data_IF_171267151829
#
_entry.id   IF_171267151829
#
_cell.length_a   1.000
_cell.length_b   1.000
_cell.length_c   1.000
_cell.angle_alpha   90.00
_cell.angle_beta   90.00
_cell.angle_gamma   90.00
#
_symmetry.space_group_name_H-M   'P 1'
#
loop_
_entity.id
_entity.type
_entity.pdbx_description
1 polymer ?
#
# COMPACT_ATOMS: atom_id res chain seq x y z
N UNK A 1 18.58 -8.17 28.09
CA UNK A 1 17.95 -7.86 26.27
C UNK A 1 18.37 -6.67 26.14
N UNK A 2 19.18 -6.61 24.67
CA UNK A 2 19.51 -5.33 24.14
C UNK A 2 18.70 -4.77 23.79
N UNK A 3 18.54 -3.10 23.86
CA UNK A 3 17.56 -1.92 23.02
C UNK A 3 17.33 -2.36 22.12
N UNK A 4 17.55 -3.49 20.94
CA UNK A 4 17.59 -3.61 19.60
C UNK A 4 16.07 -4.48 19.81
N UNK A 5 16.01 -5.36 20.90
CA UNK A 5 14.90 -6.60 20.76
C UNK A 5 13.72 -5.45 21.66
N UNK A 6 13.97 -4.88 22.07
CA UNK A 6 12.87 -3.84 22.21
C UNK A 6 12.35 -3.22 21.41
N UNK A 7 12.84 -2.55 20.75
CA UNK A 7 12.62 -1.77 19.38
C UNK A 7 11.43 -2.81 18.16
N UNK A 8 12.41 -4.08 17.64
CA UNK A 8 11.41 -5.39 16.97
C UNK A 8 10.25 -5.37 17.62
N UNK A 9 10.24 -5.51 18.92
CA UNK A 9 8.96 -6.01 19.45
C UNK A 9 8.00 -4.59 19.44
N UNK A 10 8.38 -2.95 19.35
CA UNK A 10 7.75 -2.34 19.50
C UNK A 10 6.67 -1.89 17.45
N UNK A 11 8.52 -2.01 16.95
CA UNK A 11 8.02 -2.41 15.62
C UNK A 11 6.89 -3.12 14.74
N UNK A 12 6.53 -4.84 15.42
CA UNK A 12 5.60 -5.54 15.49
C UNK A 12 4.59 -5.05 16.05
N UNK A 13 4.60 -4.54 17.15
CA UNK A 13 3.04 -3.67 17.49
C UNK A 13 2.50 -2.52 16.88
N UNK A 14 3.51 -1.48 16.16
CA UNK A 14 3.00 -0.81 15.33
C UNK A 14 2.44 -1.32 14.03
N UNK A 15 2.85 -2.28 13.66
CA UNK A 15 2.41 -3.17 12.38
C UNK A 15 1.23 -3.60 12.49
N UNK A 16 1.07 -4.15 13.62
CA UNK A 16 -0.44 -4.89 14.37
C UNK A 16 -1.04 -3.43 14.24
N UNK A 17 -0.72 -3.05 15.40
CA UNK A 17 -1.86 -1.75 15.89
C UNK A 17 -2.33 -0.67 13.87
N UNK A 18 -1.89 -1.09 12.77
CA UNK A 18 -2.13 0.22 11.49
C UNK A 18 -2.24 -1.01 11.16
N UNK A 19 -2.32 -1.64 10.70
CA UNK A 19 -2.12 -2.97 9.53
C UNK A 19 -2.90 -4.00 9.83
N UNK A 20 -3.10 -4.81 11.32
CA UNK A 20 -3.85 -5.80 11.43
C UNK A 20 -5.27 -6.14 10.77
N UNK A 21 -6.05 -4.66 11.37
CA UNK A 21 -7.50 -5.27 10.87
C UNK A 21 -7.96 -5.03 9.35
N UNK A 22 -6.80 -4.77 8.64
CA UNK A 22 -6.39 -4.82 7.78
C UNK A 22 -5.95 -5.67 6.65
N UNK A 23 -5.83 -7.27 7.26
CA UNK A 23 -5.43 -8.48 7.01
C UNK A 23 -3.86 -9.13 7.03
N UNK A 24 -2.87 -8.15 8.23
CA UNK A 24 -1.64 -8.35 8.16
C UNK A 24 -1.76 -9.36 9.04
N UNK A 25 -1.60 -10.79 8.95
CA UNK A 25 -1.64 -12.08 9.60
C UNK A 25 -0.22 -12.54 10.24
N UNK A 26 0.89 -11.96 9.83
CA UNK A 26 2.18 -12.53 10.06
C UNK A 26 3.14 -11.25 10.03
N UNK A 27 4.60 -11.65 10.45
CA UNK A 27 5.71 -10.75 10.48
C UNK A 27 6.39 -11.72 10.20
N UNK A 28 7.24 -11.14 8.86
CA UNK A 28 8.55 -11.24 7.93
C UNK A 28 9.68 -10.68 8.71
N UNK A 29 10.59 -11.64 8.87
CA UNK A 29 12.14 -10.46 10.27
C UNK A 29 13.35 -10.65 9.43
N UNK A 30 13.27 -9.56 8.62
CA UNK A 30 14.43 -9.23 7.64
C UNK A 30 15.72 -9.70 8.55
N UNK A 31 17.12 -9.63 7.52
CA UNK A 31 18.39 -9.33 8.42
C UNK A 31 18.54 -10.56 9.17
N UNK A 32 18.61 -11.70 8.86
CA UNK A 32 18.18 -12.99 10.50
C UNK A 32 19.98 -13.23 10.02
N UNK A 33 20.47 -13.72 11.10
CA UNK A 33 21.92 -14.32 11.14
C UNK A 33 21.64 -15.95 10.79
N UNK A 34 22.84 -16.74 10.29
CA UNK A 34 22.34 -17.88 9.99
C UNK A 34 22.72 -18.91 10.53
N UNK A 35 23.51 -18.23 11.62
CA UNK A 35 24.05 -19.27 12.89
C UNK A 35 23.73 -19.46 14.03
N UNK A 36 23.76 -20.39 14.83
CA UNK A 36 23.15 -20.32 15.88
C UNK A 36 23.69 -19.27 16.83
N UNK A 37 24.83 -19.34 16.95
CA UNK A 37 25.02 -18.46 18.02
C UNK A 37 26.90 -17.84 17.79
N UNK A 38 27.72 -17.91 18.72
CA UNK A 38 29.21 -17.69 18.62
C UNK A 38 29.82 -18.99 19.83
N UNK A 39 31.00 -18.93 18.91
CA UNK A 39 31.98 -19.94 19.83
C UNK A 39 32.14 -19.62 21.29
N UNK A 40 31.53 -18.77 21.99
CA UNK A 40 31.59 -18.22 23.50
C UNK A 40 30.20 -18.79 23.91
N UNK A 41 29.29 -18.35 23.10
CA UNK A 41 28.07 -19.07 23.31
C UNK A 41 27.33 -19.55 22.21
N UNK A 42 27.49 -20.66 22.40
CA UNK A 42 26.39 -21.45 20.75
C UNK A 42 24.87 -21.03 20.07
N UNK A 43 24.23 -20.95 21.21
CA UNK A 43 22.78 -20.61 21.10
C UNK A 43 22.36 -19.08 21.12
N UNK A 44 23.46 -18.29 21.10
CA UNK A 44 23.39 -16.53 21.62
C UNK A 44 22.35 -16.12 20.32
N UNK A 45 22.52 -16.54 19.27
CA UNK A 45 21.76 -16.04 18.39
C UNK A 45 20.33 -16.77 17.82
N UNK A 46 19.94 -17.49 18.23
CA UNK A 46 19.10 -18.94 18.01
C UNK A 46 17.91 -17.98 19.56
N UNK A 47 19.20 -17.94 20.47
CA UNK A 47 17.79 -17.61 21.91
C UNK A 47 17.02 -15.98 21.46
N UNK A 48 18.17 -15.21 21.20
CA UNK A 48 17.45 -14.19 20.92
C UNK A 48 16.39 -13.82 20.03
N UNK A 49 16.45 -14.79 18.25
CA UNK A 49 15.25 -15.01 17.40
C UNK A 49 14.20 -15.64 18.47
N UNK A 50 14.71 -16.74 19.18
CA UNK A 50 13.56 -17.78 19.89
C UNK A 50 12.44 -16.76 20.22
N UNK A 51 13.05 -15.52 21.74
CA UNK A 51 12.58 -14.41 22.88
C UNK A 51 11.46 -13.55 21.31
N UNK A 52 12.21 -13.07 20.06
CA UNK A 52 11.13 -12.78 19.35
C UNK A 52 9.73 -13.37 18.73
N UNK A 53 10.16 -14.90 18.36
CA UNK A 53 9.17 -15.50 17.98
C UNK A 53 7.94 -15.89 19.15
N UNK A 54 8.40 -16.14 20.16
CA UNK A 54 7.95 -15.91 21.44
C UNK A 54 6.72 -15.30 21.51
N UNK A 55 7.54 -13.72 21.61
CA UNK A 55 6.91 -12.06 21.85
C UNK A 55 5.27 -12.33 20.87
N UNK A 56 5.78 -12.70 19.53
CA UNK A 56 4.95 -12.55 18.28
C UNK A 56 3.72 -13.31 18.96
N UNK A 57 3.88 -14.57 19.10
CA UNK A 57 3.35 -16.18 19.59
C UNK A 57 2.09 -15.68 20.63
N UNK A 58 2.87 -14.88 21.79
CA UNK A 58 2.24 -14.51 22.99
C UNK A 58 1.30 -13.52 23.03
N UNK A 59 1.63 -12.18 21.83
CA UNK A 59 0.85 -11.17 21.52
C UNK A 59 -0.34 -11.40 20.25
N UNK A 60 0.25 -11.52 20.01
CA UNK A 60 -1.47 -12.22 18.38
C UNK A 60 -0.92 -13.98 17.86
N UNK A 61 -1.32 -14.41 18.50
CA UNK A 61 -1.80 -15.95 18.52
C UNK A 61 -2.44 -16.04 17.28
N UNK A 62 -1.36 -17.01 16.75
CA UNK A 62 -1.81 -17.54 15.06
C UNK A 62 -1.49 -16.64 14.21
N UNK A 63 -0.24 -15.54 14.32
CA UNK A 63 0.18 -14.63 13.68
C UNK A 63 1.69 -15.75 12.87
N UNK A 64 1.55 -15.68 11.73
CA UNK A 64 3.06 -16.96 10.93
C UNK A 64 4.03 -15.88 10.41
N UNK A 65 4.93 -16.91 11.00
CA UNK A 65 6.74 -16.21 11.33
C UNK A 65 6.84 -16.82 10.43
N UNK A 66 7.91 -15.60 9.33
CA UNK A 66 8.75 -15.88 8.75
C UNK A 66 10.41 -15.18 8.93
N UNK A 67 11.30 -16.04 8.67
CA UNK A 67 13.00 -15.73 8.77
C UNK A 67 13.63 -15.49 7.80
N UNK A 68 14.35 -14.44 7.63
CA UNK A 68 14.84 -14.39 6.16
C UNK A 68 16.40 -13.96 6.44
N UNK A 69 17.38 -15.25 6.74
CA UNK A 69 18.53 -15.17 6.63
C UNK A 69 19.05 -15.18 5.19
N UNK A 70 18.43 -15.39 4.37
CA UNK A 70 18.71 -15.07 2.71
C UNK A 70 19.95 -16.35 2.59
N UNK A 71 20.23 -17.06 3.16
CA UNK A 71 21.08 -18.15 2.54
C UNK A 71 21.06 -19.72 3.91
N UNK A 72 21.79 -20.78 3.16
CA UNK A 72 21.38 -21.70 3.86
C UNK A 72 22.14 -21.54 5.73
N UNK A 73 20.87 -22.36 6.53
CA UNK A 73 21.25 -21.97 8.02
C UNK A 73 21.18 -23.24 8.47
N UNK A 74 21.84 -22.66 10.08
CA UNK A 74 21.75 -23.79 10.91
C UNK A 74 20.58 -24.27 11.20
N UNK A 75 20.87 -26.16 11.95
CA UNK A 75 19.35 -26.41 11.88
C UNK A 75 18.94 -26.52 13.44
N UNK A 76 19.37 -25.16 14.25
CA UNK A 76 18.88 -25.01 15.27
C UNK A 76 17.31 -23.61 15.23
N UNK A 77 17.39 -23.24 13.79
CA UNK A 77 16.31 -22.37 13.67
C UNK A 77 14.68 -23.04 12.96
N UNK A 78 14.81 -24.56 13.02
CA UNK A 78 14.01 -25.27 12.79
C UNK A 78 12.49 -25.31 13.36
N UNK A 79 12.74 -24.47 14.74
CA UNK A 79 11.23 -24.37 15.64
C UNK A 79 11.18 -23.57 15.95
N UNK A 80 11.39 -22.05 15.38
CA UNK A 80 11.56 -20.82 15.67
C UNK A 80 10.37 -19.77 14.55
N UNK A 81 10.40 -20.68 13.60
CA UNK A 81 9.45 -19.79 12.77
C UNK A 81 8.71 -20.49 11.65
N UNK A 82 7.60 -20.52 11.06
CA UNK A 82 6.51 -21.88 10.43
C UNK A 82 7.66 -21.54 9.28
N UNK A 83 8.62 -20.36 8.49
CA UNK A 83 9.41 -20.53 6.87
C UNK A 83 10.46 -19.85 7.57
N UNK A 84 11.50 -20.39 6.78
CA UNK A 84 12.66 -20.19 6.66
C UNK A 84 13.28 -19.26 5.39
N UNK A 85 13.35 -18.38 4.93
CA UNK A 85 14.26 -17.97 3.52
C UNK A 85 16.02 -18.60 3.02
N UNK A 86 16.23 -19.52 2.91
CA UNK A 86 17.07 -20.23 2.74
C UNK A 86 18.05 -20.40 1.82
N UNK A 87 17.63 -19.44 0.91
CA UNK A 87 18.11 -18.80 -0.46
C UNK A 87 17.62 -17.08 -0.69
N UNK A 88 18.67 -16.52 -0.81
CA UNK A 88 18.06 -15.07 -1.57
C UNK A 88 19.22 -14.49 -2.40
N UNK A 89 19.19 -14.74 -3.55
CA UNK A 89 20.10 -14.11 -4.49
C UNK A 89 19.77 -14.51 -6.50
N UNK A 90 21.15 -14.24 -6.91
CA UNK A 90 21.02 -14.27 -7.93
C UNK A 90 20.73 -15.74 -9.00
N UNK A 91 19.90 -15.25 -9.92
CA UNK A 91 19.97 -16.74 -10.83
C UNK A 91 21.17 -17.35 -10.99
N UNK A 92 22.01 -16.61 -11.56
CA UNK A 92 23.49 -17.09 -11.83
C UNK A 92 24.66 -18.08 -10.48
N UNK A 93 23.92 -17.50 -9.56
CA UNK A 93 24.86 -17.83 -8.13
C UNK A 93 23.60 -19.47 -7.59
N UNK A 94 22.65 -18.96 -7.77
CA UNK A 94 21.09 -20.09 -7.66
C UNK A 94 21.76 -21.48 -8.45
N UNK A 95 21.75 -21.04 -9.69
CA UNK A 95 22.05 -22.20 -10.38
C UNK A 95 23.27 -23.26 -10.15
N UNK A 96 24.19 -22.31 -10.13
CA UNK A 96 25.69 -22.52 -10.13
C UNK A 96 26.06 -23.25 -8.29
N UNK A 97 24.78 -23.13 -7.51
CA UNK A 97 24.76 -23.98 -5.96
C UNK A 97 25.80 -23.10 -5.33
N UNK A 98 26.10 -21.66 -5.40
CA UNK A 98 27.18 -21.10 -4.60
C UNK A 98 27.32 -21.48 -3.35
N UNK A 99 25.82 -21.33 -2.31
CA UNK A 99 25.54 -21.67 -1.60
C UNK A 99 24.47 -23.08 -1.78
N UNK A 100 25.66 -24.06 -0.80
CA UNK A 100 24.67 -25.54 -1.19
C UNK A 100 24.09 -25.62 -0.26
N UNK A 101 22.37 -26.05 -0.54
CA UNK A 101 21.64 -26.22 0.48
C UNK A 101 22.22 -27.32 1.96
N UNK A 102 21.66 -27.16 2.91
CA UNK A 102 21.92 -27.62 4.79
C UNK A 102 21.48 -28.96 4.54
N UNK A 103 22.36 -30.11 4.74
CA UNK A 103 21.91 -31.21 4.58
C UNK A 103 20.39 -32.08 5.36
N UNK A 104 20.41 -31.00 6.48
CA UNK A 104 19.03 -30.71 7.81
C UNK A 104 18.27 -30.71 6.43
N UNK A 105 18.10 -29.15 6.00
CA UNK A 105 17.20 -28.85 5.09
C UNK A 105 16.41 -29.99 3.50
N UNK A 106 17.59 -30.75 3.12
CA UNK A 106 17.34 -31.88 3.11
C UNK A 106 16.23 -33.32 2.80
N UNK A 107 17.11 -33.23 4.16
CA UNK A 107 16.12 -34.36 5.02
C UNK A 107 15.27 -34.09 5.54
N UNK A 108 14.23 -32.98 5.87
CA UNK A 108 13.52 -31.72 6.79
C UNK A 108 12.07 -32.70 5.80
N UNK A 109 11.32 -33.60 6.62
CA UNK A 109 9.47 -34.09 6.52
C UNK A 109 8.66 -32.68 5.80
N UNK A 110 9.37 -31.40 6.20
CA UNK A 110 8.33 -30.50 5.82
C UNK A 110 8.50 -28.89 4.90
N UNK A 111 8.76 -29.02 3.64
CA UNK A 111 9.23 -28.59 2.57
C UNK A 111 8.65 -27.24 2.75
N UNK A 112 7.71 -26.80 3.17
CA UNK A 112 7.18 -25.24 3.34
C UNK A 112 7.59 -25.01 4.82
N UNK A 113 8.60 -25.95 5.48
CA UNK A 113 9.90 -24.67 6.13
C UNK A 113 10.65 -23.65 5.50
N UNK A 114 10.71 -23.62 4.14
CA UNK A 114 12.00 -23.37 3.66
C UNK A 114 11.06 -22.89 2.17
N UNK A 115 11.69 -21.37 1.69
CA UNK A 115 11.76 -20.68 0.84
C UNK A 115 12.86 -20.16 0.37
N UNK A 116 13.09 -20.15 -1.02
CA UNK A 116 14.09 -19.80 -2.20
C UNK A 116 13.29 -18.00 -2.45
N UNK A 117 14.08 -17.11 -2.59
CA UNK A 117 14.30 -15.97 -3.54
C UNK A 117 15.13 -15.47 -4.55
N UNK A 118 14.58 -15.93 -5.87
CA UNK A 118 15.72 -15.73 -6.62
C UNK A 118 15.02 -14.77 -8.18
N UNK A 119 16.44 -13.97 -8.37
CA UNK A 119 16.00 -12.59 -8.68
C UNK A 119 16.87 -12.77 -10.10
N UNK A 120 16.84 -12.16 -11.43
CA UNK A 120 18.17 -12.27 -12.40
C UNK A 120 17.51 -13.89 -13.29
N UNK A 121 16.27 -14.00 -13.65
CA UNK A 121 16.02 -14.84 -14.11
C UNK A 121 15.57 -14.44 -15.69
N UNK A 122 15.85 -14.76 -16.53
CA UNK A 122 15.68 -14.26 -17.61
C UNK A 122 14.38 -14.37 -18.42
N UNK A 123 14.04 -15.48 -18.41
CA UNK A 123 12.35 -16.10 -18.99
C UNK A 123 11.55 -16.98 -18.38
N UNK A 124 10.91 -17.46 -18.68
CA UNK A 124 9.98 -18.28 -17.97
C UNK A 124 10.52 -19.61 -18.30
N UNK A 125 11.31 -20.04 -19.25
CA UNK A 125 12.21 -21.26 -19.02
C UNK A 125 13.01 -21.53 -17.93
N UNK A 126 14.03 -20.28 -17.65
CA UNK A 126 14.77 -20.27 -16.43
C UNK A 126 14.09 -20.03 -15.57
N UNK A 127 12.27 -19.79 -15.26
CA UNK A 127 11.76 -19.77 -14.34
C UNK A 127 11.62 -21.53 -13.85
N UNK A 128 10.82 -21.77 -14.31
CA UNK A 128 10.36 -23.46 -14.24
C UNK A 128 11.74 -24.19 -14.36
N UNK A 129 12.68 -23.93 -14.42
CA UNK A 129 14.38 -24.69 -14.16
C UNK A 129 14.54 -24.12 -12.86
N UNK A 130 14.24 -23.45 -12.26
CA UNK A 130 14.59 -22.43 -10.95
C UNK A 130 13.49 -23.27 -9.79
N UNK A 131 12.42 -23.12 -10.02
CA UNK A 131 11.14 -23.67 -9.35
C UNK A 131 11.56 -25.58 -9.20
N UNK A 132 11.91 -26.05 -10.98
CA UNK A 132 12.18 -27.28 -10.51
C UNK A 132 12.94 -27.49 -9.79
N UNK A 133 14.16 -27.00 -9.50
CA UNK A 133 15.63 -26.71 -8.51
C UNK A 133 15.14 -27.02 -7.21
N UNK A 134 14.28 -25.96 -6.74
CA UNK A 134 13.57 -25.14 -5.49
C UNK A 134 13.36 -26.82 -4.89
N UNK A 135 11.91 -27.16 -5.92
CA UNK A 135 11.38 -28.86 -5.29
C UNK A 135 12.92 -29.47 -4.94
N UNK A 136 14.01 -29.68 -5.72
CA UNK A 136 14.95 -30.80 -5.53
C UNK A 136 15.82 -30.24 -4.34
N UNK A 137 15.37 -29.29 -4.08
CA UNK A 137 16.60 -28.34 -2.60
C UNK A 137 15.06 -28.59 -1.13
N UNK A 138 14.18 -28.88 -1.44
CA UNK A 138 13.05 -29.51 -0.43
C UNK A 138 12.27 -27.86 0.05
N UNK A 139 12.30 -26.72 -0.88
CA UNK A 139 12.04 -25.63 -0.68
C UNK A 139 10.36 -25.62 -1.40
N UNK A 140 9.97 -25.53 -0.50
CA UNK A 140 7.95 -25.44 -0.37
C UNK A 140 7.88 -24.25 -1.20
N UNK A 141 8.22 -23.24 -0.36
CA UNK A 141 7.63 -21.78 -1.08
C UNK A 141 8.92 -21.35 -2.46
N UNK A 142 8.72 -20.51 -2.91
CA UNK A 142 9.37 -20.34 -4.34
C UNK A 142 8.71 -18.90 -4.58
N UNK A 143 9.84 -17.99 -4.97
CA UNK A 143 9.65 -16.87 -6.09
C UNK A 143 10.79 -16.17 -6.50
N UNK A 144 10.47 -16.17 -7.92
CA UNK A 144 11.65 -16.08 -9.28
C UNK A 144 11.44 -14.35 -9.70
N UNK A 145 12.15 -13.96 -10.10
CA UNK A 145 12.34 -12.37 -11.07
C UNK A 145 13.40 -12.46 -11.85
N UNK A 146 12.91 -11.77 -12.97
CA UNK A 146 13.44 -11.04 -13.99
C UNK A 146 14.16 -10.16 -13.75
N UNK A 147 13.65 -9.35 -12.73
CA UNK A 147 14.43 -7.91 -11.88
C UNK A 147 15.40 -8.06 -11.56
N UNK A 148 16.43 -7.35 -11.47
CA UNK A 148 17.71 -6.88 -11.45
C UNK A 148 17.91 -6.31 -9.73
N UNK A 149 18.62 -6.85 -8.88
CA UNK A 149 19.43 -6.05 -8.34
C UNK A 149 20.64 -4.79 -8.81
N UNK A 150 19.76 -3.73 -9.10
CA UNK A 150 21.11 -2.88 -9.35
C UNK A 150 21.70 -2.09 -8.09
N UNK A 151 23.27 -2.08 -8.20
CA UNK A 151 23.81 -1.49 -7.04
C UNK A 151 24.85 0.06 -7.71
N UNK A 152 24.42 0.98 -6.60
CA UNK A 152 25.52 2.24 -7.58
C UNK A 152 27.14 1.70 -6.79
N UNK A 153 27.96 2.52 -6.74
CA UNK A 153 29.29 2.64 -6.81
C UNK A 153 29.98 2.30 -5.56
N UNK A 154 29.03 2.57 -4.35
CA UNK A 154 29.30 2.01 -3.01
C UNK A 154 28.38 1.49 -2.42
N UNK A 155 27.66 0.71 -3.46
CA UNK A 155 26.84 -0.93 -2.79
C UNK A 155 25.49 -0.51 -2.71
N UNK A 156 24.81 0.70 -2.62
CA UNK A 156 23.59 1.08 -2.23
C UNK A 156 22.69 0.72 -3.52
N UNK A 157 21.27 0.12 -3.67
CA UNK A 157 20.55 -0.35 -4.59
C UNK A 157 20.10 1.20 -5.11
N UNK A 158 20.03 1.07 -6.52
CA UNK A 158 19.56 1.75 -7.38
C UNK A 158 18.21 1.30 -7.85
N UNK A 159 17.92 0.09 -7.97
CA UNK A 159 16.84 -0.80 -8.23
C UNK A 159 16.52 -1.82 -7.21
N UNK A 160 15.64 -2.58 -6.86
CA UNK A 160 15.04 -3.64 -6.10
C UNK A 160 14.74 -4.49 -6.91
N UNK A 161 14.93 -6.17 -6.90
CA UNK A 161 14.48 -7.24 -7.87
C UNK A 161 13.16 -7.69 -6.33
N UNK A 162 12.61 -6.79 -6.03
CA UNK A 162 11.25 -7.02 -5.21
C UNK A 162 10.46 -6.22 -5.34
N UNK A 163 10.96 -4.95 -6.18
CA UNK A 163 9.90 -4.06 -6.65
C UNK A 163 8.26 -3.76 -7.33
N UNK A 164 8.65 -4.78 -8.23
CA UNK A 164 7.69 -5.55 -9.39
C UNK A 164 7.50 -6.98 -10.08
N UNK A 165 6.37 -6.95 -10.06
CA UNK A 165 6.24 -8.26 -10.40
C UNK A 165 6.95 -8.79 -11.94
N UNK A 166 7.24 -10.02 -12.13
CA UNK A 166 7.75 -10.78 -13.23
C UNK A 166 7.07 -10.17 -14.25
N UNK A 167 7.75 -10.59 -15.68
CA UNK A 167 6.96 -10.52 -17.01
C UNK A 167 6.41 -11.86 -17.09
N UNK A 168 6.66 -12.71 -16.25
CA UNK A 168 5.81 -14.36 -16.40
C UNK A 168 5.31 -15.10 -14.99
N UNK A 169 4.52 -14.09 -14.01
CA UNK A 169 4.21 -13.93 -13.18
C UNK A 169 2.78 -14.94 -13.01
N UNK A 170 2.08 -14.39 -14.17
CA UNK A 170 1.37 -15.88 -13.69
C UNK A 170 2.04 -17.19 -14.57
N UNK A 171 2.76 -17.55 -15.43
CA UNK A 171 3.36 -18.84 -15.39
C UNK A 171 4.49 -19.35 -14.53
N UNK A 172 4.80 -18.64 -13.18
CA UNK A 172 4.95 -18.85 -12.18
C UNK A 172 4.23 -19.63 -11.19
N UNK A 173 3.04 -18.86 -11.32
CA UNK A 173 2.03 -19.43 -9.88
C UNK A 173 1.77 -20.82 -10.39
N UNK A 174 1.72 -21.06 -11.94
CA UNK A 174 1.53 -22.53 -12.15
C UNK A 174 2.41 -23.66 -12.05
N UNK A 175 3.59 -23.39 -12.29
CA UNK A 175 4.88 -23.49 -12.26
C UNK A 175 4.95 -24.22 -10.61
N UNK A 176 4.84 -23.28 -9.56
CA UNK A 176 5.19 -23.63 -8.10
C UNK A 176 4.26 -24.37 -7.99
N UNK A 177 2.76 -24.13 -8.16
CA UNK A 177 1.79 -25.06 -8.04
C UNK A 177 1.83 -26.40 -8.20
N UNK A 178 2.74 -26.89 -9.62
CA UNK A 178 2.92 -28.30 -9.72
C UNK A 178 1.97 -28.78 -10.08
N UNK A 179 0.57 -28.42 -10.98
CA UNK A 179 -0.44 -29.35 -11.54
C UNK A 179 -0.77 -28.33 -12.34
N UNK A 180 -0.96 -29.72 -13.60
CA UNK A 180 -1.25 -29.28 -14.74
C UNK A 180 -2.98 -28.57 -14.64
N UNK A 181 -2.91 -27.08 -15.05
CA UNK A 181 -4.20 -26.47 -14.66
C UNK A 181 -5.21 -25.86 -15.85
N UNK A 182 -6.12 -26.83 -16.07
CA UNK A 182 -7.25 -26.71 -16.79
C UNK A 182 -8.56 -26.41 -16.42
N UNK A 183 -8.80 -26.33 -14.88
CA UNK A 183 -9.84 -25.51 -14.58
C UNK A 183 -10.33 -24.26 -14.28
N UNK A 184 -11.33 -23.90 -14.76
CA UNK A 184 -11.56 -22.23 -14.71
C UNK A 184 -11.73 -21.76 -13.45
N UNK A 185 -11.41 -20.37 -13.17
CA UNK A 185 -11.94 -19.89 -12.13
C UNK A 185 -13.91 -19.81 -11.73
N UNK A 186 -14.33 -20.04 -10.72
CA UNK A 186 -15.35 -19.70 -10.66
C UNK A 186 -15.70 -17.72 -10.92
N UNK A 187 -16.95 -17.59 -11.69
CA UNK A 187 -17.55 -16.35 -12.07
C UNK A 187 -17.51 -15.61 -10.82
N UNK A 188 -16.59 -14.37 -11.11
CA UNK A 188 -16.94 -13.47 -9.95
C UNK A 188 -17.99 -13.19 -9.08
N UNK A 189 -18.41 -12.79 -7.81
CA UNK A 189 -19.66 -13.05 -6.79
C UNK A 189 -19.21 -11.59 -5.99
N UNK A 190 -20.34 -11.10 -5.32
CA UNK A 190 -20.48 -10.11 -4.60
C UNK A 190 -20.16 -8.68 -5.24
N UNK A 191 -20.36 -8.50 -6.58
CA UNK A 191 -20.12 -7.43 -7.45
C UNK A 191 -20.60 -6.20 -6.84
N UNK A 192 -20.05 -5.19 -6.33
CA UNK A 192 -20.87 -3.94 -5.76
C UNK A 192 -19.69 -2.55 -6.30
N UNK A 193 -21.03 -1.56 -6.41
CA UNK A 193 -20.24 -0.51 -6.71
C UNK A 193 -20.86 0.99 -6.00
N UNK A 194 -19.10 1.72 -5.90
CA UNK A 194 -19.90 2.86 -5.21
C UNK A 194 -19.80 4.04 -5.97
N UNK A 195 -20.80 4.78 -6.62
CA UNK A 195 -20.94 5.95 -7.77
C UNK A 195 -20.76 7.50 -6.61
N UNK A 196 -19.65 8.14 -7.94
CA UNK A 196 -19.59 9.55 -7.32
C UNK A 196 -19.86 10.28 -8.47
N UNK A 197 -20.61 11.33 -8.24
CA UNK A 197 -20.57 12.43 -9.38
C UNK A 197 -19.93 13.43 -8.90
N UNK A 198 -19.00 14.17 -10.44
CA UNK A 198 -18.52 15.93 -9.94
C UNK A 198 -19.49 16.60 -10.50
N UNK A 199 -19.42 17.78 -10.89
CA UNK A 199 -19.99 18.71 -11.57
C UNK A 199 -20.19 18.18 -13.12
N UNK A 200 -19.06 17.53 -13.49
CA UNK A 200 -19.93 17.33 -15.13
C UNK A 200 -19.41 16.04 -15.50
N UNK A 201 -18.45 15.00 -14.65
CA UNK A 201 -18.36 13.81 -14.82
C UNK A 201 -18.49 13.21 -13.16
N UNK A 202 -19.01 11.46 -13.77
CA UNK A 202 -18.81 10.52 -12.57
C UNK A 202 -17.63 9.44 -12.48
N UNK A 203 -17.75 9.42 -11.66
CA UNK A 203 -17.06 7.86 -11.56
C UNK A 203 -17.63 7.06 -10.65
N UNK A 204 -17.38 5.50 -10.95
CA UNK A 204 -17.47 4.31 -10.23
C UNK A 204 -16.72 3.20 -9.37
N UNK A 205 -16.61 3.03 -8.60
CA UNK A 205 -15.39 2.16 -7.56
C UNK A 205 -16.39 0.77 -7.97
N UNK A 206 -16.10 0.11 -8.68
CA UNK A 206 -16.36 -1.41 -8.63
C UNK A 206 -15.47 -2.11 -7.75
N UNK A 207 -16.11 -2.94 -6.82
CA UNK A 207 -15.22 -4.05 -5.56
C UNK A 207 -16.23 -5.44 -5.94
N UNK A 208 -15.41 -6.54 -5.98
CA UNK A 208 -15.96 -8.19 -5.85
C UNK A 208 -15.14 -9.02 -5.15
N UNK A 209 -15.79 -10.36 -4.77
CA UNK A 209 -14.83 -11.68 -4.15
C UNK A 209 -13.91 -11.74 -5.14
N UNK A 210 -12.79 -12.45 -4.56
CA UNK A 210 -12.27 -13.48 -5.40
C UNK A 210 -12.73 -14.62 -5.12
N UNK A 211 -12.93 -15.21 -6.83
CA UNK A 211 -13.48 -16.20 -7.13
C UNK A 211 -12.55 -17.63 -6.97
N UNK A 212 -12.59 -18.73 -6.44
CA UNK A 212 -12.53 -19.75 -6.14
C UNK A 212 -11.44 -19.84 -7.49
N UNK A 213 -10.31 -20.90 -7.40
CA UNK A 213 -9.83 -21.52 -8.36
C UNK A 213 -8.70 -22.77 -8.01
N UNK A 214 -8.34 -23.75 -8.00
CA UNK A 214 -7.88 -24.97 -7.63
C UNK A 214 -5.87 -24.18 -8.10
N UNK A 215 -5.64 -23.40 -8.68
CA UNK A 215 -4.38 -22.93 -8.53
C UNK A 215 -4.02 -21.37 -7.97
N UNK A 216 -5.01 -20.18 -8.89
CA UNK A 216 -4.99 -18.91 -8.30
C UNK A 216 -5.66 -18.12 -9.65
N UNK A 217 -6.35 -17.68 -9.09
CA UNK A 217 -7.18 -16.54 -10.08
C UNK A 217 -5.84 -15.35 -9.87
N UNK A 218 -5.70 -15.09 -11.28
CA UNK A 218 -4.80 -14.61 -11.63
C UNK A 218 -5.39 -12.59 -12.11
N UNK A 219 -6.31 -12.76 -12.34
CA UNK A 219 -6.30 -11.11 -12.57
C UNK A 219 -8.20 -11.39 -13.04
N UNK A 220 -9.22 -9.87 -13.63
CA UNK A 220 -10.06 -9.99 -13.91
C UNK A 220 -9.70 -8.80 -15.31
N UNK A 221 -10.93 -9.10 -15.91
CA UNK A 221 -11.24 -8.41 -17.20
C UNK A 221 -12.68 -7.34 -16.61
N UNK A 222 -13.12 -6.36 -17.19
CA UNK A 222 -14.28 -5.48 -16.69
C UNK A 222 -14.79 -5.03 -17.68
N UNK A 223 -16.30 -5.52 -17.78
CA UNK A 223 -17.05 -4.66 -18.95
C UNK A 223 -18.27 -3.59 -18.53
N UNK A 224 -18.17 -2.62 -19.21
CA UNK A 224 -18.87 -1.84 -19.43
C UNK A 224 -20.27 -2.12 -20.19
N UNK A 225 -21.46 -1.81 -20.26
CA UNK A 225 -22.67 -2.13 -21.08
C UNK A 225 -22.09 -3.18 -22.19
N UNK A 226 -21.46 -4.33 -21.67
CA UNK A 226 -21.11 -5.60 -22.65
C UNK A 226 -19.54 -5.13 -23.31
N UNK A 227 -19.27 -4.46 -23.32
CA UNK A 227 -17.58 -3.81 -23.96
C UNK A 227 -16.91 -3.69 -22.77
N UNK A 228 -15.52 -4.84 -23.06
CA UNK A 228 -14.64 -4.39 -22.11
C UNK A 228 -14.02 -3.03 -22.06
N UNK A 229 -13.41 -2.79 -20.80
CA UNK A 229 -13.01 -1.52 -20.37
C UNK A 229 -11.24 -1.62 -19.68
N UNK A 230 -10.97 -3.02 -19.89
CA UNK A 230 -9.93 -3.15 -19.13
C UNK A 230 -9.74 -4.16 -18.46
N UNK A 231 -8.35 -4.81 -17.84
CA UNK A 231 -7.79 -5.47 -16.90
C UNK A 231 -7.52 -5.02 -15.74
N UNK A 232 -7.31 -6.06 -14.35
CA UNK A 232 -7.28 -5.42 -13.02
C UNK A 232 -6.59 -6.64 -12.66
N UNK A 233 -5.39 -7.01 -11.83
CA UNK A 233 -5.29 -7.93 -10.90
C UNK A 233 -5.91 -7.65 -9.56
N UNK A 234 -6.31 -6.16 -9.55
CA UNK A 234 -7.01 -6.21 -7.89
C UNK A 234 -8.07 -6.90 -7.98
N UNK A 235 -9.53 -7.24 -7.11
CA UNK A 235 -10.57 -7.23 -7.39
C UNK A 235 -11.07 -5.73 -6.79
N UNK A 236 -11.11 -5.13 -7.59
CA UNK A 236 -11.62 -3.91 -7.38
C UNK A 236 -11.00 -2.50 -8.57
N UNK A 237 -11.47 -2.11 -9.43
CA UNK A 237 -11.67 -1.44 -10.41
C UNK A 237 -12.38 -0.07 -10.16
N UNK A 238 -11.78 1.46 -10.48
CA UNK A 238 -12.31 2.66 -10.60
C UNK A 238 -12.70 3.21 -11.72
N UNK A 239 -14.49 3.07 -12.23
CA UNK A 239 -14.70 3.52 -13.47
C UNK A 239 -14.37 4.97 -14.04
N UNK A 240 -14.20 5.49 -14.32
CA UNK A 240 -14.21 7.57 -14.80
C UNK A 240 -14.86 7.95 -15.79
N UNK A 241 -14.80 8.98 -16.12
CA UNK A 241 -15.21 9.78 -17.39
C UNK A 241 -16.95 9.18 -17.39
N UNK A 242 -17.72 8.90 -16.42
CA UNK A 242 -19.12 8.36 -16.51
C UNK A 242 -19.89 9.21 -16.31
N UNK A 243 -20.86 9.79 -17.01
CA UNK A 243 -21.85 10.94 -17.27
C UNK A 243 -22.97 10.84 -15.69
N UNK A 244 -22.84 12.14 -15.22
CA UNK A 244 -24.36 11.86 -13.53
C UNK A 244 -25.45 11.17 -14.23
N UNK A 245 -26.58 10.96 -13.36
CA UNK A 245 -27.75 10.59 -13.89
C UNK A 245 -27.97 9.79 -14.86
N UNK A 246 -26.99 8.88 -15.08
CA UNK A 246 -26.79 7.67 -15.73
C UNK A 246 -26.64 6.64 -15.55
N UNK A 247 -27.43 5.59 -16.11
CA UNK A 247 -27.61 4.14 -15.76
C UNK A 247 -26.32 3.34 -16.79
N UNK A 248 -25.37 2.97 -16.03
CA UNK A 248 -24.43 1.40 -17.34
C UNK A 248 -24.61 0.45 -15.90
N UNK A 249 -24.44 -0.58 -17.22
CA UNK A 249 -24.29 -2.23 -16.35
C UNK A 249 -22.63 -2.33 -16.67
N UNK A 250 -22.22 -3.30 -15.59
CA UNK A 250 -21.02 -3.78 -15.31
C UNK A 250 -21.33 -5.15 -15.39
N UNK A 251 -20.38 -6.03 -15.54
CA UNK A 251 -19.93 -7.21 -15.53
C UNK A 251 -18.35 -7.71 -15.40
N UNK A 252 -17.62 -8.60 -14.60
CA UNK A 252 -16.78 -8.86 -14.43
C UNK A 252 -16.22 -10.60 -14.55
N UNK A 253 -15.50 -10.75 -15.09
CA UNK A 253 -14.71 -12.25 -15.35
C UNK A 253 -13.56 -12.55 -15.01
N UNK A 254 -12.79 -13.52 -14.35
CA UNK A 254 -11.82 -13.98 -13.97
C UNK A 254 -10.98 -14.78 -15.06
N UNK A 255 -9.70 -14.42 -15.33
CA UNK A 255 -9.11 -15.52 -15.43
C UNK A 255 -7.79 -15.88 -14.12
N UNK A 256 -7.63 -17.57 -14.61
CA UNK A 256 -6.40 -18.25 -13.78
C UNK A 256 -5.19 -18.20 -13.93
N UNK A 257 -4.25 -18.33 -13.34
CA UNK A 257 -2.75 -17.80 -13.92
C UNK A 257 -2.59 -19.21 -15.23
N UNK A 258 -3.29 -20.48 -15.93
CA UNK A 258 -3.13 -20.49 -16.95
C UNK A 258 -3.97 -20.52 -17.74
N UNK A 259 -4.64 -19.21 -17.43
CA UNK A 259 -5.03 -18.27 -18.59
C UNK A 259 -6.62 -18.90 -19.19
N UNK A 260 -7.00 -20.19 -18.07
CA UNK A 260 -8.33 -20.24 -18.38
C UNK A 260 -9.29 -19.13 -17.82
N UNK A 261 -10.81 -19.39 -18.23
CA UNK A 261 -11.20 -18.10 -18.26
C UNK A 261 -12.79 -18.37 -17.52
N UNK A 262 -12.94 -17.69 -16.59
CA UNK A 262 -14.21 -17.91 -16.56
C UNK A 262 -15.76 -17.35 -16.74
N UNK A 263 -16.96 -18.12 -16.47
CA UNK A 263 -18.40 -17.46 -16.99
C UNK A 263 -18.07 -15.39 -16.15
N UNK A 264 -19.24 -15.12 -16.85
CA UNK A 264 -19.63 -13.35 -16.64
C UNK A 264 -20.06 -13.60 -15.10
N UNK A 265 -19.76 -12.66 -14.19
CA UNK A 265 -20.58 -12.31 -12.77
C UNK A 265 -22.05 -11.91 -13.27
N UNK A 266 -23.48 -12.00 -12.64
CA UNK A 266 -24.08 -11.39 -12.59
C UNK A 266 -24.12 -9.78 -13.15
N UNK A 267 -24.73 -9.47 -13.81
CA UNK A 267 -24.95 -8.09 -13.90
C UNK A 267 -25.36 -7.28 -12.87
N UNK A 268 -24.75 -6.21 -12.50
CA UNK A 268 -24.54 -5.13 -11.73
C UNK A 268 -25.35 -3.78 -12.79
N UNK A 269 -26.24 -3.26 -12.59
CA UNK A 269 -26.83 -1.81 -12.89
C UNK A 269 -26.40 -1.08 -11.52
N UNK A 270 -25.94 0.28 -12.26
CA UNK A 270 -25.48 0.95 -11.09
C UNK A 270 -25.74 2.54 -12.31
N UNK A 271 -26.65 3.09 -11.19
CA UNK A 271 -26.87 4.66 -11.67
C UNK A 271 -25.70 5.87 -11.01
N UNK A 272 -25.12 6.59 -11.80
CA UNK A 272 -24.49 7.63 -11.18
C UNK A 272 -25.24 8.62 -10.29
N UNK A 273 -25.02 9.12 -9.49
CA UNK A 273 -25.93 10.22 -8.80
C UNK A 273 -26.14 11.35 -10.00
N UNK A 274 -27.07 12.23 -9.06
CA UNK A 274 -26.70 14.01 -9.81
C UNK A 274 -25.41 14.38 -9.54
N UNK A 275 -25.28 15.44 -10.94
CA UNK A 275 -24.29 16.11 -10.57
C UNK A 275 -24.19 16.94 -9.81
N UNK A 276 -23.05 17.02 -8.86
CA UNK A 276 -22.69 18.23 -7.97
C UNK A 276 -22.96 19.61 -8.26
N UNK A 277 -23.67 20.08 -7.37
CA UNK A 277 -23.86 21.88 -7.68
C UNK A 277 -21.91 22.34 -7.72
N UNK A 278 -21.30 21.59 -6.65
CA UNK A 278 -19.47 22.48 -6.05
C UNK A 278 -19.04 20.93 -6.23
N UNK A 279 -17.35 21.59 -7.24
CA UNK A 279 -16.87 20.37 -6.46
C UNK A 279 -16.05 20.45 -5.21
N UNK A 280 -16.78 21.12 -4.46
CA UNK A 280 -15.89 21.02 -2.93
C UNK A 280 -16.79 20.95 -2.14
N UNK A 281 -17.12 19.73 -1.52
CA UNK A 281 -18.30 19.04 -0.64
C UNK A 281 -18.11 19.34 1.19
N UNK A 282 -18.88 19.94 1.53
CA UNK A 282 -19.07 19.40 3.10
C UNK A 282 -17.68 20.13 3.82
N UNK A 283 -17.17 21.23 3.10
CA UNK A 283 -15.79 22.08 3.72
C UNK A 283 -16.18 22.62 5.51
N UNK A 284 -15.11 21.35 6.21
CA UNK A 284 -14.72 22.21 7.55
C UNK A 284 -14.01 22.08 8.29
N UNK A 285 -13.92 23.28 9.28
CA UNK A 285 -12.40 23.07 10.23
C UNK A 285 -12.90 23.16 11.46
N UNK A 286 -11.78 22.59 12.34
CA UNK A 286 -12.12 22.65 13.94
C UNK A 286 -10.76 23.76 14.34
N UNK A 287 -10.76 24.18 15.32
CA UNK A 287 -9.80 25.29 15.98
C UNK A 287 -9.42 24.49 17.54
N UNK A 288 -8.55 23.89 17.98
CA UNK A 288 -8.48 24.10 19.17
C UNK A 288 -7.01 24.42 19.79
N UNK A 289 -6.88 24.20 21.34
CA UNK A 289 -5.39 25.02 21.45
C UNK A 289 -4.07 24.66 21.06
N UNK A 290 -4.42 23.04 20.44
CA UNK A 290 -2.99 22.55 20.04
C UNK A 290 -2.81 22.07 18.88
N UNK A 291 -3.73 21.61 18.13
CA UNK A 291 -4.26 21.41 16.62
C UNK A 291 -5.45 22.27 15.94
N UNK A 292 -5.07 22.07 14.40
CA UNK A 292 -6.08 22.79 13.86
C UNK A 292 -6.37 22.01 12.78
N UNK A 293 -8.08 21.36 12.70
CA UNK A 293 -8.19 19.99 11.67
C UNK A 293 -9.15 21.09 10.36
N UNK A 294 -8.78 20.44 9.42
CA UNK A 294 -9.52 20.96 8.36
C UNK A 294 -10.00 19.57 7.61
N UNK A 295 -11.33 19.27 6.53
CA UNK A 295 -11.82 18.36 5.93
C UNK A 295 -12.33 18.90 4.84
N UNK A 296 -12.40 18.12 3.58
CA UNK A 296 -13.25 18.77 2.53
C UNK A 296 -13.40 17.62 1.70
N UNK A 297 -14.29 16.83 1.39
CA UNK A 297 -14.50 16.55 -0.33
C UNK A 297 -14.52 16.99 -1.40
N UNK A 298 -13.98 16.35 -2.35
CA UNK A 298 -13.59 16.91 -3.58
C UNK A 298 -13.69 15.55 -4.77
N UNK A 299 -14.70 16.25 -5.45
CA UNK A 299 -15.77 15.17 -6.38
C UNK A 299 -15.33 15.23 -8.13
N UNK A 300 -14.70 16.49 -8.42
CA UNK A 300 -13.68 16.34 -9.66
C UNK A 300 -12.36 16.40 -9.09
N UNK A 301 -11.74 15.72 -10.38
CA UNK A 301 -10.37 14.80 -10.42
C UNK A 301 -9.54 16.63 -10.71
N UNK A 302 -8.70 16.85 -9.16
CA UNK A 302 -8.24 18.17 -9.37
C UNK A 302 -6.59 17.31 -9.08
N UNK A 303 -5.78 18.60 -9.32
CA UNK A 303 -4.11 18.04 -9.17
C UNK A 303 -3.40 18.97 -7.80
N UNK A 304 -4.10 19.75 -7.28
CA UNK A 304 -3.88 20.49 -6.19
C UNK A 304 -5.01 20.23 -5.57
N UNK A 305 -5.40 20.07 -3.78
CA UNK A 305 -6.29 20.54 -3.25
C UNK A 305 -5.63 21.14 -1.93
N UNK A 306 -6.16 22.37 -1.84
CA UNK A 306 -5.19 23.37 -0.97
C UNK A 306 -6.41 23.87 0.01
N UNK A 307 -5.92 24.36 1.53
CA UNK A 307 -6.51 24.96 2.42
C UNK A 307 -5.79 26.30 2.82
N UNK A 308 -6.90 27.32 2.43
CA UNK A 308 -6.02 28.77 2.95
C UNK A 308 -6.02 29.38 4.18
N UNK A 309 -5.67 29.41 5.15
CA UNK A 309 -6.05 29.99 6.36
C UNK A 309 -5.28 31.35 6.56
N UNK A 310 -6.08 32.02 6.51
CA UNK A 310 -5.76 33.26 7.49
C UNK A 310 -5.49 33.05 8.74
N UNK A 311 -4.57 33.10 9.59
CA UNK A 311 -4.55 32.24 10.83
C UNK A 311 -4.70 33.41 11.87
N UNK A 312 -4.40 34.75 11.75
CA UNK A 312 -4.28 35.81 12.79
C UNK A 312 -6.04 36.99 12.71
N UNK A 313 -6.60 36.68 11.84
CA UNK A 313 -7.84 37.48 11.34
C UNK A 313 -7.63 38.84 11.05
N UNK A 314 -6.11 38.89 10.84
CA UNK A 314 -5.90 40.29 10.10
C UNK A 314 -6.12 40.24 8.85
N UNK A 315 -7.11 40.93 7.89
CA UNK A 315 -7.31 40.85 6.42
C UNK A 315 -5.72 41.90 6.01
N UNK A 316 -5.27 42.93 6.69
CA UNK A 316 -4.42 43.49 6.26
C UNK A 316 -2.71 42.51 6.26
N UNK A 317 -2.73 41.30 6.38
CA UNK A 317 -1.40 40.84 6.38
C UNK A 317 -1.52 39.99 5.52
N UNK A 318 -0.79 38.97 5.20
CA UNK A 318 -1.13 37.51 4.09
C UNK A 318 -0.77 37.77 3.04
N UNK A 319 -1.61 36.75 2.19
CA UNK A 319 -1.46 36.85 0.59
C UNK A 319 -3.51 36.93 0.82
N UNK A 320 -3.20 37.86 -0.50
CA UNK A 320 -4.94 38.30 -0.69
C UNK A 320 -5.01 37.35 -2.11
N UNK A 321 -5.79 36.52 -1.96
CA UNK A 321 -6.89 35.66 -2.76
C UNK A 321 -7.76 36.29 -4.02
N UNK A 322 -8.10 35.54 -4.91
CA UNK A 322 -9.09 36.48 -6.06
C UNK A 322 -10.57 37.11 -5.38
N UNK A 323 -10.58 38.42 -6.02
CA UNK A 323 -11.96 38.83 -5.59
C UNK A 323 -12.74 37.77 -5.48
N UNK A 324 -13.49 38.12 -3.85
CA UNK A 324 -14.80 37.20 -3.60
C UNK A 324 -14.22 36.48 -2.56
N UNK A 325 -12.79 36.26 -2.52
CA UNK A 325 -12.36 34.96 -1.55
C UNK A 325 -11.63 36.31 -0.38
N UNK A 326 -11.26 35.13 0.99
CA UNK A 326 -10.63 35.80 2.02
C UNK A 326 -9.23 36.22 1.61
N UNK A 327 -9.10 37.53 1.76
CA UNK A 327 -7.30 38.26 2.18
C UNK A 327 -7.19 37.99 3.47
N UNK A 328 -5.88 37.97 3.93
CA UNK A 328 -4.93 37.70 5.13
C UNK A 328 -4.42 36.48 5.36
N UNK A 329 -4.33 35.87 4.11
CA UNK A 329 -4.05 34.60 4.19
C UNK A 329 -2.12 34.24 4.25
N UNK A 330 -1.91 33.48 6.02
CA UNK A 330 -0.93 33.37 6.12
C UNK A 330 -0.20 32.28 5.92
N UNK A 331 -1.13 31.49 5.74
CA UNK A 331 -0.73 29.77 5.34
C UNK A 331 -1.47 28.86 4.38
N UNK A 332 -0.65 28.53 3.64
CA UNK A 332 -1.26 27.12 2.66
C UNK A 332 -0.93 25.97 2.94
N UNK A 333 -2.07 25.11 2.85
CA UNK A 333 -1.81 23.74 3.02
C UNK A 333 -1.97 22.84 1.49
N UNK A 334 -1.07 22.86 0.81
CA UNK A 334 -1.35 22.00 -0.68
C UNK A 334 -0.75 20.36 -0.36
N UNK A 335 -1.90 19.85 -0.86
CA UNK A 335 -1.95 18.33 -0.80
C UNK A 335 -1.29 17.90 0.48
N UNK A 336 0.03 17.32 0.58
CA UNK A 336 0.70 16.75 2.05
C UNK A 336 1.52 18.02 2.64
N UNK A 337 1.93 18.96 2.28
CA UNK A 337 2.53 20.02 2.54
C UNK A 337 2.08 21.62 3.10
N UNK A 338 2.44 22.07 4.31
CA UNK A 338 1.93 23.31 5.02
C UNK A 338 2.97 24.08 4.44
N UNK A 339 2.23 25.58 3.79
CA UNK A 339 3.09 26.60 3.40
C UNK A 339 2.85 28.20 4.38
N UNK A 340 3.77 28.53 4.05
CA UNK A 340 3.78 30.23 5.05
C UNK A 340 4.14 31.14 4.07
N UNK A 341 3.08 32.08 4.07
CA UNK A 341 3.52 33.18 3.01
C UNK A 341 4.65 34.33 4.02
N UNK A 342 5.19 34.72 2.72
CA UNK A 342 6.55 35.52 2.83
C UNK A 342 6.88 36.60 1.84
N UNK A 343 5.74 37.09 1.26
CA UNK A 343 6.20 38.16 0.45
C UNK A 343 5.65 38.07 -0.73
N UNK A 344 5.95 39.77 -1.22
CA UNK A 344 4.66 39.86 -2.17
C UNK A 344 4.29 38.94 -3.36
N UNK A 345 3.20 38.61 -4.06
CA UNK A 345 2.81 38.16 -4.93
C UNK A 345 2.75 36.23 -4.57
N UNK A 346 2.65 35.23 -5.37
CA UNK A 346 2.44 34.17 -5.27
C UNK A 346 3.88 33.71 -4.43
N UNK A 347 4.22 33.92 -2.79
CA UNK A 347 5.50 33.56 -1.95
C UNK A 347 5.49 33.00 -1.22
N UNK A 348 5.59 31.38 -1.35
CA UNK A 348 5.43 30.52 -0.30
C UNK A 348 6.47 29.72 0.01
N UNK A 349 6.90 29.13 1.44
CA UNK A 349 8.15 28.74 2.01
C UNK A 349 7.57 27.71 2.96
N UNK A 350 7.69 26.18 1.98
CA UNK A 350 7.41 25.42 3.08
C UNK A 350 7.55 24.86 4.51
N UNK A 351 7.28 25.11 5.41
CA UNK A 351 7.36 24.78 6.85
C UNK A 351 7.65 23.48 7.44
N UNK A 352 8.88 22.87 7.58
CA UNK A 352 9.84 22.37 7.62
C UNK A 352 9.42 21.37 8.85
N UNK A 353 8.91 19.95 8.58
CA UNK A 353 9.16 18.82 9.72
C UNK A 353 7.37 19.25 10.32
N UNK A 354 6.45 19.74 9.07
CA UNK A 354 4.89 19.64 9.25
C UNK A 354 4.37 18.78 8.04
N UNK A 355 3.82 17.72 7.82
CA UNK A 355 3.14 16.62 7.59
C UNK A 355 1.74 16.40 7.65
N UNK A 356 0.55 18.00 7.20
CA UNK A 356 -0.59 18.04 7.70
C UNK A 356 -1.79 16.64 7.06
N UNK A 357 -1.29 16.32 5.68
CA UNK A 357 -2.22 15.36 5.32
C UNK A 357 -2.42 13.66 6.28
N UNK A 358 -3.49 13.58 6.46
CA UNK A 358 -4.15 12.19 7.30
C UNK A 358 -4.84 11.19 6.51
N UNK A 359 -5.53 11.68 5.83
CA UNK A 359 -6.48 10.92 4.94
C UNK A 359 -7.06 11.10 3.81
N UNK A 360 -7.11 10.65 2.34
CA UNK A 360 -7.65 10.91 1.20
C UNK A 360 -8.49 9.70 1.10
N UNK A 361 -9.60 9.13 1.98
CA UNK A 361 -10.22 8.00 1.67
C UNK A 361 -11.40 8.19 0.75
N UNK A 362 -11.79 7.52 -0.17
CA UNK A 362 -13.35 8.11 -0.40
C UNK A 362 -13.52 9.30 -1.11
N UNK A 363 -12.45 10.24 -1.64
CA UNK A 363 -12.66 11.79 -2.06
C UNK A 363 -12.51 12.33 -0.85
N UNK A 364 -12.59 12.13 0.51
CA UNK A 364 -12.36 13.35 1.37
C UNK A 364 -10.85 13.53 1.76
N UNK A 365 -10.53 14.46 1.99
CA UNK A 365 -9.52 15.09 2.42
C UNK A 365 -9.46 15.25 3.95
N UNK A 366 -8.65 14.88 5.18
CA UNK A 366 -8.31 15.37 6.39
C UNK A 366 -6.95 16.18 6.40
N UNK A 367 -7.15 17.46 6.92
CA UNK A 367 -5.42 17.68 7.74
C UNK A 367 -5.46 18.16 8.89
N UNK A 368 -4.40 17.97 9.51
CA UNK A 368 -4.25 18.38 11.34
C UNK A 368 -2.89 18.99 10.98
N UNK A 369 -2.91 20.00 11.55
CA UNK A 369 -1.83 21.07 11.70
C UNK A 369 -1.23 21.13 13.03
N UNK A 370 -0.40 20.91 13.67
CA UNK A 370 -0.39 21.96 15.45
C UNK A 370 -0.27 23.46 14.98
N UNK A 371 -1.07 24.15 16.13
CA UNK A 371 -1.37 25.26 16.16
C UNK A 371 0.03 26.01 16.51
N UNK A 372 1.25 25.46 17.07
CA UNK A 372 2.44 26.24 17.26
C UNK A 372 3.02 26.45 15.83
N UNK A 373 2.56 25.52 14.38
CA UNK A 373 2.78 25.80 13.47
C UNK A 373 2.34 26.79 12.58
N UNK A 374 1.28 27.46 13.22
CA UNK A 374 0.82 28.48 12.71
C UNK A 374 1.18 30.10 13.21
N UNK A 375 1.77 30.50 12.22
CA UNK A 375 2.10 32.23 12.77
C UNK A 375 1.05 32.62 13.12
N UNK A 376 1.16 34.09 14.11
CA UNK A 376 0.31 34.75 14.40
C UNK A 376 -1.38 33.62 15.06
N UNK A 377 -1.22 32.10 15.24
CA UNK A 377 -2.70 31.91 15.58
C UNK A 377 -3.57 32.71 16.47
N UNK A 378 -4.32 33.08 16.22
CA UNK A 378 -5.52 33.77 17.08
C UNK A 378 -6.50 32.97 17.26
N UNK A 379 -7.14 33.12 18.23
CA UNK A 379 -8.16 32.42 18.84
C UNK A 379 -9.49 32.28 17.83
N UNK A 380 -9.56 32.93 16.30
CA UNK A 380 -10.15 32.80 15.41
C UNK A 380 -9.58 32.64 14.19
N UNK A 381 -10.07 31.92 13.13
CA UNK A 381 -9.24 31.42 11.97
C UNK A 381 -10.14 32.32 10.84
N UNK A 382 -9.51 32.04 9.68
CA UNK A 382 -10.63 32.19 8.11
C UNK A 382 -9.99 31.50 7.11
N UNK A 383 -11.06 30.44 7.16
CA UNK A 383 -10.35 29.42 6.36
C UNK A 383 -11.04 29.49 4.87
N UNK A 384 -10.65 28.88 3.74
CA UNK A 384 -11.33 28.80 2.59
C UNK A 384 -10.29 27.08 1.72
N UNK A 385 -11.23 26.53 1.42
CA UNK A 385 -10.81 25.30 0.22
C UNK A 385 -10.94 25.39 -1.35
N UNK A 386 -9.39 25.38 -1.34
CA UNK A 386 -9.32 25.56 -2.56
C UNK A 386 -9.03 24.27 -3.95
N UNK A 387 -9.48 23.76 -5.10
CA UNK A 387 -8.35 23.03 -5.79
C UNK A 387 -8.52 23.64 -7.16
N UNK A 388 -7.63 22.67 -8.12
CA UNK A 388 -7.70 22.45 -9.43
C UNK A 388 -7.63 24.05 -10.39
N UNK A 389 -7.54 23.74 -11.58
CA UNK A 389 -7.63 24.58 -12.87
C UNK A 389 -8.95 24.24 -13.92
N UNK A 390 -10.23 25.53 -14.30
CA UNK A 390 -10.28 26.28 -13.21
C UNK A 390 -10.11 26.38 -11.79
N UNK A 391 -9.97 27.59 -10.83
CA UNK A 391 -10.14 27.40 -9.33
C UNK A 391 -11.46 27.18 -9.30
N UNK A 392 -11.81 26.27 -8.27
CA UNK A 392 -12.78 25.77 -7.35
C UNK A 392 -12.54 26.14 -6.13
N UNK A 393 -13.22 27.37 -5.20
CA UNK A 393 -13.48 27.55 -3.80
C UNK A 393 -15.03 27.33 -3.63
N UNK A 394 -14.30 26.96 -1.94
CA UNK A 394 -15.52 26.68 -0.83
C UNK A 394 -16.24 27.81 -0.97
N UNK A 395 -17.07 28.04 0.22
CA UNK A 395 -17.50 28.54 1.18
C UNK A 395 -16.58 28.81 2.39
N UNK A 396 -16.46 30.76 2.59
CA UNK A 396 -14.97 30.93 3.63
C UNK A 396 -16.38 30.47 4.81
N UNK A 397 -15.10 29.90 5.71
CA UNK A 397 -15.37 29.38 7.15
C UNK A 397 -14.87 30.65 8.05
N UNK A 398 -15.46 30.70 9.03
CA UNK A 398 -14.83 31.05 10.47
C UNK A 398 -14.84 30.52 11.32
N UNK A 399 -13.64 29.80 11.85
CA UNK A 399 -13.69 29.17 13.14
C UNK A 399 -13.29 29.76 14.15
N UNK A 400 -13.46 30.01 15.24
CA UNK A 400 -13.20 30.26 16.46
C UNK A 400 -12.61 29.07 17.27
N UNK A 401 -11.62 28.95 18.17
CA UNK A 401 -11.01 28.07 19.00
C UNK A 401 -12.47 27.68 20.13
N UNK A 402 -12.12 26.46 19.68
CA UNK A 402 -13.33 25.35 21.29
C UNK A 402 -12.07 24.78 22.21
N UNK A 403 -12.67 23.90 22.69
CA UNK A 403 -11.78 23.09 23.90
C UNK A 403 -11.56 21.77 22.98
N UNK A 404 -11.69 21.61 22.12
CA UNK A 404 -11.20 20.59 21.10
C UNK A 404 -12.02 20.38 19.88
N UNK A 405 -11.08 19.49 18.69
CA UNK A 405 -11.24 18.61 17.73
C UNK A 405 -11.13 17.10 18.21
#
# INVERSE_FOLDING_TARGET
>A
MADWTAQIQQDIDDWFALYGAYGVDGIFLDQVTALCGTAADPDLYVDLYAAVSDYISDNYPGAYIILNPGMPVESCYEDIADTIVTFEGSYANYMADVFPTAPWQLESANPEKFWHLVYDVPDAAAMAAVVARSKQQNAGFVYVTDDQLVLDANGAALGHPWDTLPAYWDAELVEAAGVDDTAVPDPPDGLGAAAVSGTSTARATLTWNNPWDNVATAGYEVFKDGVSIGTTYDNRMTVTGLLPSTSYGFQVKAWDAAGNVSDLSDPLTVTTPAAAATSILSPSSCLSASVARYEAAYVDPFTHHRVFIDSDNDTATGYHLPPGQPAGVDHMIENGALYRYVGPGWAWIQVSGVSPLVSTTDDVYVWEVPVSALVGAATTQVVVFQAGSPDAYSATLTVSQSTGC
#
